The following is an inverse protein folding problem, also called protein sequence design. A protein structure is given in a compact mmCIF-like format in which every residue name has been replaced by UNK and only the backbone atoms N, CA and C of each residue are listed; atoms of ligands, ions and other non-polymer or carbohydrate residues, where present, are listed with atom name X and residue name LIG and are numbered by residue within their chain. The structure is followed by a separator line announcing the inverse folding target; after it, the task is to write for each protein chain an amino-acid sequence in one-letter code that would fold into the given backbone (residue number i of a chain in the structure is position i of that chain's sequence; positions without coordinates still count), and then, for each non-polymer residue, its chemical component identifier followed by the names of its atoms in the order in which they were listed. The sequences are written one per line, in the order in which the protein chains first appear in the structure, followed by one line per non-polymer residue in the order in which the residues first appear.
data_IF_203878428427
#
_entry.id   IF_203878428427
#
_cell.length_a   1.000
_cell.length_b   1.000
_cell.length_c   1.000
_cell.angle_alpha   90.00
_cell.angle_beta   90.00
_cell.angle_gamma   90.00
#
_symmetry.space_group_name_H-M   'P 1'
#
loop_
_entity.id
_entity.type
_entity.pdbx_description
1 polymer ?
#
# COMPACT_ATOMS: atom_id res chain seq x y z
N UNK A 1 8.16 -30.32 -4.40
CA UNK A 1 6.90 -29.39 -3.75
C UNK A 1 7.07 -28.94 -2.14
N UNK A 2 6.94 -27.72 -2.19
CA UNK A 2 7.23 -27.68 -0.54
C UNK A 2 5.83 -27.36 -0.46
N UNK A 3 5.23 -28.06 0.77
CA UNK A 3 4.23 -28.47 1.37
C UNK A 3 3.99 -26.81 1.99
N UNK A 4 2.65 -26.17 1.96
CA UNK A 4 2.31 -25.09 2.74
C UNK A 4 2.78 -24.53 4.05
N UNK A 5 2.52 -25.46 4.86
CA UNK A 5 3.36 -25.34 6.06
C UNK A 5 4.94 -24.67 6.42
N UNK A 6 5.91 -26.39 5.63
CA UNK A 6 6.79 -25.83 5.43
C UNK A 6 7.02 -24.59 4.83
N UNK A 7 6.66 -23.79 4.17
CA UNK A 7 6.90 -22.64 3.00
C UNK A 7 6.83 -21.66 4.12
N UNK A 8 5.34 -21.71 4.92
CA UNK A 8 4.86 -20.36 6.02
C UNK A 8 6.29 -20.82 7.47
N UNK A 9 6.15 -21.40 7.15
CA UNK A 9 7.67 -21.81 8.61
C UNK A 9 9.12 -21.21 7.92
N UNK A 10 9.18 -21.65 6.79
CA UNK A 10 11.04 -21.10 6.51
C UNK A 10 10.92 -19.68 6.60
N UNK A 11 9.39 -18.96 5.79
CA UNK A 11 9.25 -17.44 5.41
C UNK A 11 9.55 -16.54 7.03
N UNK A 12 8.81 -17.56 7.68
CA UNK A 12 7.95 -17.11 9.17
C UNK A 12 9.77 -16.94 10.23
N UNK A 13 10.62 -17.81 9.86
CA UNK A 13 11.52 -18.12 10.59
C UNK A 13 12.80 -16.72 9.84
N UNK A 14 12.60 -16.91 8.23
CA UNK A 14 13.57 -15.70 7.81
C UNK A 14 13.02 -13.59 8.30
N UNK A 15 12.13 -13.84 8.35
CA UNK A 15 11.62 -12.60 8.94
C UNK A 15 11.70 -12.50 10.39
N UNK A 16 12.01 -13.46 11.66
CA UNK A 16 12.49 -13.52 12.69
C UNK A 16 13.90 -12.82 12.65
N UNK A 17 14.77 -13.06 11.54
CA UNK A 17 15.93 -12.75 11.65
C UNK A 17 16.40 -11.74 10.74
N UNK A 18 14.87 -11.17 10.40
CA UNK A 18 15.27 -9.90 9.74
C UNK A 18 16.08 -10.10 8.17
N UNK A 19 16.21 -11.43 7.61
CA UNK A 19 16.47 -12.00 6.61
C UNK A 19 15.60 -11.65 5.33
N UNK A 20 15.27 -10.49 5.09
CA UNK A 20 14.33 -10.10 4.51
C UNK A 20 14.16 -10.46 2.83
N UNK A 21 15.17 -10.75 2.01
CA UNK A 21 15.12 -10.95 0.93
C UNK A 21 15.18 -12.33 1.04
N UNK A 22 15.58 -13.66 1.95
CA UNK A 22 15.12 -15.16 1.79
C UNK A 22 13.45 -14.97 2.32
N UNK A 23 13.11 -14.08 3.21
CA UNK A 23 11.36 -14.01 3.80
C UNK A 23 10.44 -13.84 1.83
N UNK A 24 10.62 -12.95 1.28
CA UNK A 24 10.43 -12.01 0.45
C UNK A 24 10.62 -13.22 -0.44
N UNK A 25 11.81 -13.93 -1.08
CA UNK A 25 11.66 -14.61 -2.09
C UNK A 25 10.73 -16.01 -1.97
N UNK A 26 10.79 -16.43 -0.85
CA UNK A 26 10.28 -17.54 -0.48
C UNK A 26 8.28 -17.33 -0.42
N UNK A 27 7.80 -15.95 -0.54
CA UNK A 27 6.50 -15.76 0.09
C UNK A 27 6.27 -15.39 -1.41
N UNK A 28 7.27 -14.92 -2.75
CA UNK A 28 6.53 -14.27 -3.84
C UNK A 28 6.56 -15.44 -4.47
N UNK A 29 7.10 -16.53 -4.49
CA UNK A 29 7.00 -17.41 -5.25
C UNK A 29 5.71 -18.38 -5.44
N UNK A 30 4.94 -17.90 -4.40
CA UNK A 30 3.66 -18.52 -4.49
C UNK A 30 2.49 -17.32 -4.17
N UNK A 31 2.78 -16.04 -4.12
CA UNK A 31 1.85 -15.06 -4.05
C UNK A 31 1.61 -14.92 -5.55
N UNK A 32 -0.24 -14.98 -5.54
CA UNK A 32 -0.82 -14.49 -6.83
C UNK A 32 -2.09 -14.11 -6.24
N UNK A 33 -2.26 -12.15 -6.53
CA UNK A 33 -3.43 -11.24 -6.61
C UNK A 33 -4.64 -12.12 -6.67
N UNK A 34 -5.00 -12.58 -7.70
CA UNK A 34 -6.02 -13.53 -8.41
C UNK A 34 -6.59 -14.63 -8.23
N UNK A 35 -5.75 -15.40 -6.97
CA UNK A 35 -6.32 -16.93 -7.05
C UNK A 35 -7.07 -17.29 -6.53
N UNK A 36 -8.28 -18.55 -6.73
CA UNK A 36 -9.02 -19.10 -5.70
C UNK A 36 -8.30 -19.67 -4.95
N UNK A 37 -7.09 -20.24 -4.60
CA UNK A 37 -6.53 -21.09 -3.41
C UNK A 37 -6.34 -19.41 -2.36
N UNK A 38 -6.64 -19.67 -1.22
CA UNK A 38 -6.70 -18.16 -0.18
C UNK A 38 -5.43 -18.34 0.39
N UNK A 39 -4.29 -19.56 0.13
CA UNK A 39 -2.98 -19.48 0.63
C UNK A 39 -2.31 -18.49 -0.62
N UNK A 40 -2.18 -19.11 -1.49
CA UNK A 40 -1.56 -18.12 -2.71
C UNK A 40 -2.38 -16.83 -2.69
N UNK A 41 -3.42 -16.11 -2.31
CA UNK A 41 -4.25 -14.83 -1.87
C UNK A 41 -3.40 -14.21 -0.77
N UNK A 42 -3.19 -14.89 0.17
CA UNK A 42 -2.60 -14.56 1.13
C UNK A 42 -0.74 -14.36 1.38
N UNK A 43 -0.40 -15.24 0.63
CA UNK A 43 1.00 -14.91 -0.05
C UNK A 43 0.99 -13.96 -0.63
N UNK A 44 0.12 -13.28 -1.43
CA UNK A 44 0.16 -12.25 -2.39
C UNK A 44 0.18 -11.09 -1.18
N UNK A 45 -0.76 -10.96 -0.21
CA UNK A 45 -0.93 -9.98 1.05
C UNK A 45 0.08 -10.24 1.90
N UNK A 46 0.69 -11.26 2.03
CA UNK A 46 2.29 -11.01 2.80
C UNK A 46 3.31 -10.73 2.08
N UNK A 47 3.43 -11.05 1.09
CA UNK A 47 4.72 -10.10 0.26
C UNK A 47 4.92 -8.80 0.32
N UNK A 48 3.40 -8.14 0.13
CA UNK A 48 3.34 -6.64 -0.35
C UNK A 48 3.66 -6.14 1.48
N UNK A 49 3.26 -7.14 2.62
CA UNK A 49 3.76 -6.30 3.67
C UNK A 49 5.06 -6.80 4.04
N UNK A 50 5.92 -7.44 3.71
CA UNK A 50 7.43 -7.42 3.21
C UNK A 50 8.45 -6.58 3.02
N UNK A 51 7.35 -6.29 2.10
CA UNK A 51 8.41 -4.91 1.11
C UNK A 51 8.22 -4.03 1.91
N UNK A 52 7.39 -3.56 2.62
CA UNK A 52 7.52 -2.14 4.21
C UNK A 52 8.24 -2.35 4.63
N UNK A 53 8.08 -3.59 5.60
CA UNK A 53 8.65 -3.92 6.89
C UNK A 53 10.35 -4.10 6.75
N UNK A 54 10.79 -4.31 5.27
CA UNK A 54 11.62 -4.37 4.91
C UNK A 54 12.46 -3.13 4.51
N UNK A 55 11.82 -2.11 4.35
CA UNK A 55 11.64 -0.54 3.31
C UNK A 55 12.07 -0.09 2.43
N UNK A 56 11.79 -1.42 1.31
CA UNK A 56 11.75 -1.51 0.12
C UNK A 56 10.90 -0.98 -0.49
N UNK A 57 10.67 0.57 -0.50
CA UNK A 57 9.58 1.76 -0.71
C UNK A 57 9.54 1.38 -2.11
N UNK A 58 10.61 1.69 -3.00
CA UNK A 58 11.28 1.47 -4.13
C UNK A 58 10.54 0.80 -5.11
N UNK A 59 10.30 -0.60 -4.46
CA UNK A 59 9.55 -1.44 -5.06
C UNK A 59 8.49 -2.01 -4.75
N UNK A 60 8.04 -1.52 -3.41
CA UNK A 60 6.63 -1.46 -3.73
C UNK A 60 5.71 -0.21 -4.49
N UNK A 61 6.61 0.59 -4.68
CA UNK A 61 6.36 1.79 -5.86
C UNK A 61 6.06 0.96 -7.21
N UNK A 62 6.80 0.33 -7.40
CA UNK A 62 6.85 -0.02 -8.67
C UNK A 62 5.42 -1.42 -9.07
N UNK A 63 5.49 -2.00 -7.92
CA UNK A 63 4.08 -2.97 -7.74
C UNK A 63 3.10 -2.36 -7.54
N UNK A 64 2.72 -1.36 -6.84
CA UNK A 64 1.51 -0.48 -6.97
C UNK A 64 1.07 -0.08 -8.55
N UNK A 65 1.71 0.24 -9.16
CA UNK A 65 1.45 0.45 -10.57
C UNK A 65 0.93 -0.02 -10.94
N UNK A 66 0.85 -1.63 -10.86
CA UNK A 66 -0.34 -2.75 -11.20
C UNK A 66 -0.95 -3.72 -10.67
N UNK A 67 -0.24 -3.46 -9.13
CA UNK A 67 -1.56 -4.49 -8.12
C UNK A 67 -2.18 -3.85 -6.82
N UNK A 68 -3.26 -3.92 -6.93
CA UNK A 68 -4.24 -3.26 -6.13
C UNK A 68 -3.78 -3.01 -4.53
N UNK A 69 -3.20 -4.26 -4.17
CA UNK A 69 -3.26 -4.44 -3.11
C UNK A 69 -2.00 -3.76 -2.47
N UNK A 70 -0.63 -3.71 -3.27
CA UNK A 70 0.51 -3.00 -2.96
C UNK A 70 0.01 -1.26 -3.31
N UNK A 71 -0.89 -0.71 -3.65
CA UNK A 71 -1.18 0.64 -4.17
C UNK A 71 -1.62 1.31 -2.68
N UNK A 72 -2.48 0.12 -2.47
CA UNK A 72 -3.50 0.71 -0.94
C UNK A 72 -2.45 0.58 -0.17
N UNK A 73 -1.52 -0.90 0.33
CA UNK A 73 -0.71 -0.83 1.49
C UNK A 73 0.40 0.44 0.98
N UNK A 74 1.27 0.38 0.22
CA UNK A 74 1.66 1.98 0.38
C UNK A 74 0.93 3.43 0.36
N UNK A 75 -0.33 3.57 0.09
CA UNK A 75 -0.99 4.59 0.30
C UNK A 75 -1.34 4.52 2.22
N UNK A 76 -1.73 3.45 2.75
CA UNK A 76 -1.26 3.38 4.05
C UNK A 76 -0.15 3.53 4.58
N UNK A 77 0.82 3.06 4.00
CA UNK A 77 2.10 3.74 4.31
C UNK A 77 2.45 5.24 4.68
N UNK A 78 2.31 5.15 3.59
CA UNK A 78 2.74 6.90 3.67
C UNK A 78 1.52 7.70 4.43
N UNK A 79 0.88 7.70 4.79
CA UNK A 79 -0.21 8.20 5.39
C UNK A 79 0.31 8.39 6.93
N UNK A 80 0.33 6.94 6.84
CA UNK A 80 0.69 6.60 8.68
C UNK A 80 2.28 7.30 9.04
N UNK A 81 2.76 7.59 8.13
CA UNK A 81 4.45 8.20 8.26
C UNK A 81 4.11 9.37 8.11
N UNK A 82 3.14 10.09 7.54
CA UNK A 82 2.86 11.30 7.47
C UNK A 82 3.19 12.03 6.46
N UNK A 83 3.19 11.29 5.43
CA UNK A 83 4.06 11.59 3.79
C UNK A 83 3.03 12.32 2.84
N UNK A 84 2.74 13.67 3.01
CA UNK A 84 1.30 13.90 2.36
C UNK A 84 2.20 14.56 1.01
N UNK A 85 3.06 14.76 0.80
CA UNK A 85 3.73 15.15 -0.61
C UNK A 85 4.42 13.78 -1.32
N UNK A 86 4.21 12.79 -0.97
CA UNK A 86 4.31 11.31 -1.79
C UNK A 86 3.21 11.06 -2.17
N UNK A 87 2.09 11.49 -1.41
CA UNK A 87 0.29 10.78 -1.10
C UNK A 87 -0.12 12.11 -2.40
N UNK A 88 0.43 12.87 -2.37
CA UNK A 88 -0.48 13.89 -3.17
C UNK A 88 0.30 13.87 -5.06
N UNK A 89 1.91 14.25 -5.10
CA UNK A 89 2.44 12.95 -6.44
C UNK A 89 1.29 12.35 -7.11
N UNK A 90 1.08 10.87 -6.27
CA UNK A 90 0.86 9.98 -6.63
C UNK A 90 -0.68 10.05 -6.87
N UNK A 91 -1.56 10.71 -6.10
CA UNK A 91 -3.02 11.06 -6.73
C UNK A 91 -2.79 12.16 -7.49
N UNK A 92 -1.87 13.06 -7.90
CA UNK A 92 -1.81 13.44 -9.06
C UNK A 92 -1.90 12.96 -10.50
N UNK A 93 -1.29 11.65 -10.55
CA UNK A 93 -1.75 10.81 -11.79
C UNK A 93 -2.73 9.81 -11.40
N UNK A 94 -3.84 10.25 -10.51
CA UNK A 94 -5.08 9.42 -10.76
C UNK A 94 -5.78 8.79 -9.39
N UNK A 95 -4.69 8.65 -8.82
CA UNK A 95 -4.19 7.35 -7.77
C UNK A 95 -5.35 7.91 -6.65
N UNK A 96 -6.43 7.39 -6.82
CA UNK A 96 -7.52 7.51 -5.62
C UNK A 96 -7.44 6.51 -4.76
N UNK A 97 -6.57 5.69 -4.64
CA UNK A 97 -6.05 4.59 -3.49
C UNK A 97 -4.75 5.82 -2.70
N UNK A 98 -4.35 7.11 -3.13
CA UNK A 98 -3.85 7.69 -2.62
C UNK A 98 -4.25 9.16 -2.48
N UNK A 99 -5.55 9.49 -3.18
CA UNK A 99 -6.28 10.86 -3.19
C UNK A 99 -6.68 11.20 -1.16
N UNK A 100 -7.27 9.87 -0.80
CA UNK A 100 -8.64 9.50 0.40
C UNK A 100 -7.37 9.79 1.25
N UNK A 101 -6.11 8.89 1.84
CA UNK A 101 -5.48 9.05 2.37
C UNK A 101 -5.00 10.54 2.78
N UNK A 102 -4.36 11.56 1.57
CA UNK A 102 -3.98 12.67 1.33
C UNK A 102 -5.18 13.62 1.92
N UNK A 103 -6.21 13.35 1.29
CA UNK A 103 -7.49 14.35 2.09
C UNK A 103 -7.09 14.20 4.08
N UNK A 104 -7.37 13.02 4.56
CA UNK A 104 -7.69 12.91 5.82
C UNK A 104 -6.36 13.01 6.65
N UNK A 105 -4.90 12.90 5.86
CA UNK A 105 -3.67 13.58 6.55
C UNK A 105 -3.72 15.06 6.75
N UNK A 106 -4.21 15.65 5.99
CA UNK A 106 -4.33 17.24 5.69
C UNK A 106 -5.24 17.68 6.78
N UNK A 107 -6.91 17.22 6.92
CA UNK A 107 -7.64 17.34 7.75
C UNK A 107 -6.91 16.61 9.25
N UNK A 108 -6.38 16.01 9.49
CA UNK A 108 -5.82 15.32 10.81
C UNK A 108 -5.04 16.75 11.09
N UNK A 109 -4.05 17.19 10.26
CA UNK A 109 -3.34 18.09 10.33
C UNK A 109 -3.94 19.68 10.72
N UNK A 110 -5.20 19.65 10.50
CA UNK A 110 -5.69 20.91 10.39
C UNK A 110 -5.80 22.05 9.36
N UNK A 111 -5.20 21.26 8.33
CA UNK A 111 -5.14 21.82 6.47
C UNK A 111 -6.19 21.63 6.14
N UNK A 112 -7.19 22.28 6.71
CA UNK A 112 -8.81 21.97 5.95
C UNK A 112 -8.64 22.73 4.51
N UNK A 113 -8.15 24.24 4.38
CA UNK A 113 -8.30 25.00 3.15
C UNK A 113 -6.93 24.15 2.18
N UNK A 114 -6.03 23.48 2.18
CA UNK A 114 -5.38 22.19 1.81
C UNK A 114 -6.52 21.09 1.31
N UNK A 115 -6.70 20.63 2.05
CA UNK A 115 -7.43 19.54 2.10
C UNK A 115 -8.74 19.86 0.46
N UNK A 116 -9.41 21.19 0.80
CA UNK A 116 -10.28 21.23 0.23
C UNK A 116 -10.08 21.59 -1.48
N UNK A 117 -8.62 22.25 -0.99
CA UNK A 117 -8.01 22.69 -2.79
C UNK A 117 -7.63 21.40 -3.57
N UNK A 118 -6.67 20.35 -2.74
CA UNK A 118 -6.44 19.32 -3.21
C UNK A 118 -7.58 17.88 -3.70
N UNK A 119 -9.06 18.15 -2.95
CA UNK A 119 -10.27 17.61 -3.83
C UNK A 119 -10.37 18.10 -4.94
N UNK A 120 -10.18 19.68 -4.81
CA UNK A 120 -11.17 20.43 -5.77
C UNK A 120 -10.05 20.03 -7.36
N UNK A 121 -8.82 20.14 -7.44
CA UNK A 121 -7.74 20.40 -8.10
C UNK A 121 -7.84 18.77 -8.49
N UNK A 122 -7.95 17.92 -7.80
CA UNK A 122 -6.99 16.51 -8.27
C UNK A 122 -7.91 15.68 -8.73
N UNK A 123 -9.35 16.23 -8.32
CA UNK A 123 -10.76 15.32 -8.13
C UNK A 123 -11.69 15.94 -8.12
N UNK A 124 -12.23 17.05 -9.01
CA UNK A 124 -13.41 17.93 -8.93
C UNK A 124 -14.85 16.79 -9.49
N UNK A 125 -14.51 15.87 -10.09
CA UNK A 125 -15.75 15.42 -10.12
C UNK A 125 -16.05 14.09 -9.09
N UNK A 126 -14.96 14.03 -7.99
CA UNK A 126 -15.51 13.53 -7.15
C UNK A 126 -16.08 13.93 -5.66
N UNK A 127 -17.37 13.26 -5.93
CA UNK A 127 -18.13 13.69 -4.51
C UNK A 127 -17.77 13.42 -3.43
N UNK A 128 -16.98 12.26 -3.26
CA UNK A 128 -16.75 11.52 -1.69
C UNK A 128 -15.57 12.75 -1.35
N UNK A 129 -14.30 12.59 -2.71
CA UNK A 129 -13.56 13.53 -1.96
C UNK A 129 -13.27 15.12 -1.52
N UNK A 130 -14.74 15.68 -2.11
CA UNK A 130 -15.21 16.98 -1.81
C UNK A 130 -16.16 17.00 -0.59
N UNK A 131 -16.68 15.99 -0.21
CA UNK A 131 -17.41 15.74 1.17
C UNK A 131 -16.54 15.54 1.95
N UNK A 132 -15.49 14.69 1.93
CA UNK A 132 -13.89 14.18 3.05
C UNK A 132 -13.20 15.30 3.42
N UNK A 133 -12.91 16.33 2.52
CA UNK A 133 -12.21 17.55 2.85
C UNK A 133 -12.89 18.45 3.28
N UNK A 134 -14.44 18.79 3.18
CA UNK A 134 -15.16 19.85 3.83
C UNK A 134 -15.79 19.65 4.93
N UNK A 135 -15.69 18.21 5.32
CA UNK A 135 -16.91 17.58 6.40
C UNK A 135 -15.65 17.71 7.84
#
# INVERSE_FOLDING_TARGET
MTDWPTLTAEATAAEAREDWAAAIALVSAVAECYSEDYMRHNAHLWHVDLLVRAGLLHELTRFAGTDKHARRRLARFLYDEGRADDLRERAATGDKAALYPLIRLLRARGEHEAAEQVAAELAPADSYARELAGG
#
